data_IF_014757079491
#
_entry.id   IF_014757079491
#
_cell.length_a   1.000
_cell.length_b   1.000
_cell.length_c   1.000
_cell.angle_alpha   90.00
_cell.angle_beta   90.00
_cell.angle_gamma   90.00
#
_symmetry.space_group_name_H-M   'P 1'
#
loop_
_entity.id
_entity.type
_entity.pdbx_description
1 polymer ?
#
# COMPACT_ATOMS: atom_id res chain seq x y z
N UNK A 1 -1.59 14.21 6.94
CA UNK A 1 -2.61 13.24 5.17
C UNK A 1 -3.62 11.77 5.92
N UNK A 2 -3.18 10.76 6.27
CA UNK A 2 -3.82 9.62 7.29
C UNK A 2 -4.46 10.51 8.95
N UNK A 3 -5.19 9.85 9.52
CA UNK A 3 -5.28 9.49 10.73
C UNK A 3 -6.23 8.59 11.20
N UNK A 4 -5.76 7.53 11.90
CA UNK A 4 -6.81 6.45 12.25
C UNK A 4 -6.51 6.48 13.64
N UNK A 5 -7.78 7.16 14.61
CA UNK A 5 -7.75 6.75 16.15
C UNK A 5 -8.21 5.98 16.27
N UNK A 6 -8.30 5.28 17.02
CA UNK A 6 -8.59 4.20 18.34
C UNK A 6 -9.85 3.61 17.47
N UNK A 7 -9.43 2.38 16.26
CA UNK A 7 -10.42 1.85 15.63
C UNK A 7 -10.94 0.97 16.23
N UNK A 8 -11.78 -0.16 16.15
CA UNK A 8 -12.04 -1.20 16.35
C UNK A 8 -12.70 -1.79 15.09
N UNK A 9 -12.10 -2.83 14.67
CA UNK A 9 -12.87 -3.69 13.27
C UNK A 9 -13.12 -5.29 13.74
N UNK A 10 -14.41 -5.90 13.58
CA UNK A 10 -14.81 -7.18 13.88
C UNK A 10 -15.15 -8.00 12.28
N UNK A 11 -15.15 -9.23 12.19
CA UNK A 11 -15.40 -9.88 11.80
C UNK A 11 -16.53 -10.98 11.86
N UNK A 12 -18.05 -10.73 12.31
CA UNK A 12 -18.74 -11.32 13.14
C UNK A 12 -18.47 -11.38 14.80
N UNK A 13 -18.36 -12.22 15.18
CA UNK A 13 -17.52 -12.41 16.67
C UNK A 13 -16.30 -12.11 16.64
N UNK A 14 -15.24 -11.59 15.86
CA UNK A 14 -13.81 -12.02 15.95
C UNK A 14 -13.61 -10.72 16.24
N UNK A 15 -12.93 -9.91 16.84
CA UNK A 15 -11.95 -8.58 16.42
C UNK A 15 -10.86 -8.86 16.33
N UNK A 16 -10.96 -8.34 14.93
CA UNK A 16 -10.14 -8.08 14.41
C UNK A 16 -8.62 -6.89 14.86
N UNK A 17 -9.25 -5.84 14.32
CA UNK A 17 -8.31 -4.60 15.50
C UNK A 17 -9.45 -4.01 16.58
N UNK A 18 -8.27 -3.44 17.31
CA UNK A 18 -8.71 -3.60 19.02
C UNK A 18 -7.67 -2.02 18.80
N UNK A 19 -8.27 -0.76 19.11
CA UNK A 19 -8.34 0.74 19.72
C UNK A 19 -6.76 1.07 19.20
N UNK A 20 -6.87 0.47 17.75
CA UNK A 20 -6.34 1.23 16.43
C UNK A 20 -5.71 2.42 16.45
N UNK A 21 -4.42 2.76 16.60
CA UNK A 21 -4.14 4.08 16.04
C UNK A 21 -2.92 4.12 15.63
N UNK A 22 -2.92 4.96 14.37
CA UNK A 22 -1.79 5.56 13.39
C UNK A 22 -1.80 6.92 12.81
N UNK A 23 -1.04 7.54 12.21
CA UNK A 23 -0.78 8.36 11.54
C UNK A 23 0.28 8.21 10.22
N UNK A 24 -0.26 8.90 9.19
CA UNK A 24 0.68 8.67 7.88
C UNK A 24 1.21 10.68 7.59
N UNK A 25 2.24 11.47 7.95
CA UNK A 25 2.40 12.53 7.30
C UNK A 25 2.23 13.05 5.83
N UNK A 26 2.10 14.16 5.09
CA UNK A 26 2.23 14.45 3.59
C UNK A 26 3.63 14.03 3.23
N UNK A 27 3.77 13.79 2.17
CA UNK A 27 5.37 13.09 1.60
C UNK A 27 6.01 12.07 2.59
N UNK A 28 5.49 11.56 3.73
CA UNK A 28 5.78 10.53 4.52
C UNK A 28 5.59 9.24 3.93
N UNK A 29 6.78 8.11 4.09
CA UNK A 29 6.97 6.77 4.16
C UNK A 29 6.60 6.13 5.22
N UNK A 30 5.75 5.52 5.90
CA UNK A 30 5.30 4.88 6.67
C UNK A 30 4.92 3.18 6.56
N UNK A 31 6.08 2.38 7.45
CA UNK A 31 6.01 1.23 7.63
C UNK A 31 4.60 0.30 8.41
N UNK A 32 4.41 -0.63 8.45
CA UNK A 32 3.58 -1.24 9.51
C UNK A 32 3.64 -2.92 9.17
N UNK A 33 4.52 -2.90 10.38
CA UNK A 33 5.23 -4.62 10.48
C UNK A 33 4.62 -5.21 10.88
N UNK A 34 4.03 -6.73 11.19
CA UNK A 34 4.00 -7.81 12.17
C UNK A 34 3.78 -8.92 11.66
N UNK A 35 3.42 -10.02 12.29
CA UNK A 35 3.33 -11.31 11.77
C UNK A 35 1.97 -11.39 10.81
N UNK A 36 1.84 -12.54 10.05
CA UNK A 36 0.90 -13.03 9.55
C UNK A 36 -0.39 -12.85 10.14
N UNK A 37 -1.71 -13.05 10.24
CA UNK A 37 -2.88 -12.56 10.91
C UNK A 37 -2.80 -11.14 11.93
N UNK A 38 -2.25 -10.79 12.23
CA UNK A 38 -1.92 -9.47 12.96
C UNK A 38 -2.73 -8.71 12.87
N UNK A 39 -3.45 -8.41 11.76
CA UNK A 39 -4.43 -7.36 11.19
C UNK A 39 -4.20 -6.65 10.33
N UNK A 40 -2.88 -6.51 10.26
CA UNK A 40 -2.38 -5.55 8.64
C UNK A 40 -3.19 -5.32 7.67
N UNK A 41 -3.41 -6.48 7.16
CA UNK A 41 -4.36 -5.74 5.76
C UNK A 41 -6.23 -5.90 6.32
N UNK A 42 -6.57 -6.12 7.29
CA UNK A 42 -7.48 -5.34 7.81
C UNK A 42 -7.53 -4.20 8.18
N UNK A 43 -6.67 -3.40 8.73
CA UNK A 43 -6.48 -1.96 8.87
C UNK A 43 -6.66 -1.48 7.20
N UNK A 44 -5.88 -1.97 6.54
CA UNK A 44 -5.69 -1.02 4.85
C UNK A 44 -6.88 -1.58 4.18
N UNK A 45 -7.75 -2.25 4.45
CA UNK A 45 -8.83 -2.19 4.00
C UNK A 45 -10.65 -1.53 5.24
N UNK A 46 -9.95 -1.14 5.93
CA UNK A 46 -10.34 -0.33 6.57
C UNK A 46 -10.36 1.24 6.20
N UNK A 47 -8.98 1.39 6.06
CA UNK A 47 -8.49 3.07 5.40
C UNK A 47 -9.32 3.18 4.36
N UNK A 48 -9.29 1.82 3.25
CA UNK A 48 -9.98 2.03 1.98
C UNK A 48 -11.22 1.76 1.99
N UNK A 49 -12.15 1.82 2.76
CA UNK A 49 -13.56 1.95 3.37
C UNK A 49 -13.53 0.75 2.61
N UNK A 50 -13.61 -0.47 2.32
CA UNK A 50 -13.93 -1.66 2.76
C UNK A 50 -14.28 -2.82 3.37
N UNK A 51 -13.89 -2.03 4.55
CA UNK A 51 -14.73 -2.79 6.03
C UNK A 51 -14.50 -1.38 7.16
N UNK A 52 -15.79 -1.48 7.26
CA UNK A 52 -16.37 -0.43 8.24
C UNK A 52 -16.16 -0.72 9.64
N UNK A 53 -15.13 -0.04 10.36
CA UNK A 53 -14.77 0.11 12.15
C UNK A 53 -16.44 0.40 12.59
N UNK A 54 -16.66 -0.23 14.35
CA UNK A 54 -17.11 -0.98 14.95
C UNK A 54 -17.34 0.52 15.38
N UNK A 55 -15.92 0.89 15.88
CA UNK A 55 -15.81 2.36 16.78
C UNK A 55 -14.42 2.92 16.02
N UNK A 56 -14.63 4.05 17.11
CA UNK A 56 -13.37 4.89 16.38
C UNK A 56 -13.34 6.13 14.77
N UNK A 57 -12.26 6.06 14.01
CA UNK A 57 -12.47 6.98 13.37
C UNK A 57 -11.46 6.93 12.38
N UNK A 58 -11.50 7.46 11.05
CA UNK A 58 -10.75 7.84 9.75
C UNK A 58 -10.45 8.98 9.24
N UNK A 59 -9.69 9.41 9.33
CA UNK A 59 -9.70 11.12 8.68
C UNK A 59 -8.32 10.98 7.19
N UNK A 60 -8.92 11.17 6.11
CA UNK A 60 -7.86 11.58 5.06
C UNK A 60 -8.12 12.81 4.35
N UNK A 61 -6.77 13.33 4.64
CA UNK A 61 -6.72 15.14 4.70
C UNK A 61 -7.98 16.05 5.38
N UNK A 62 -8.03 15.64 6.41
CA UNK A 62 -8.76 16.29 7.41
C UNK A 62 -11.00 16.19 7.40
N UNK A 63 -10.71 15.19 6.41
CA UNK A 63 -12.09 14.87 6.09
C UNK A 63 -12.32 13.13 6.54
N UNK A 64 -13.22 13.28 7.16
CA UNK A 64 -13.83 11.49 7.74
C UNK A 64 -14.39 11.04 6.61
N UNK A 65 -13.23 9.46 6.15
CA UNK A 65 -13.93 8.59 5.04
C UNK A 65 -14.50 7.61 5.52
N UNK A 66 -14.86 7.43 6.78
CA UNK A 66 -15.60 5.81 7.42
C UNK A 66 -17.25 6.15 6.29
N UNK A 67 -17.39 4.27 5.81
CA UNK A 67 -18.40 4.16 5.28
C UNK A 67 -18.44 5.14 3.93
N UNK A 68 -17.29 6.22 3.25
CA UNK A 68 -17.51 6.57 1.90
C UNK A 68 -17.01 5.20 1.06
N UNK A 69 -17.68 5.59 -0.11
CA UNK A 69 -18.32 4.78 -1.26
C UNK A 69 -16.87 4.22 -1.75
N UNK A 70 -16.05 2.74 -0.99
CA UNK A 70 -14.82 2.70 -1.85
C UNK A 70 -14.25 3.18 -3.03
N UNK A 71 -14.93 3.22 -4.46
CA UNK A 71 -14.66 3.99 -5.40
C UNK A 71 -14.55 5.65 -5.09
N UNK A 72 -15.06 6.31 -4.50
CA UNK A 72 -14.88 7.40 -4.43
C UNK A 72 -13.69 7.99 -3.91
N UNK A 73 -12.83 7.47 -3.12
CA UNK A 73 -11.72 7.41 -2.43
C UNK A 73 -10.43 7.78 -3.62
N UNK A 74 -10.64 6.91 -4.48
CA UNK A 74 -9.63 6.75 -5.67
C UNK A 74 -9.88 8.43 -6.35
N UNK A 75 -10.52 8.93 -6.64
CA UNK A 75 -10.70 10.69 -6.81
C UNK A 75 -10.36 11.84 -6.07
N UNK A 76 -10.28 11.16 -4.18
CA UNK A 76 -10.14 11.66 -3.42
C UNK A 76 -8.28 11.67 -3.50
N UNK A 77 -7.90 11.13 -4.05
CA UNK A 77 -6.41 10.78 -3.48
C UNK A 77 -5.96 9.92 -3.14
N UNK A 78 -6.38 8.56 -2.81
CA UNK A 78 -5.91 7.21 -1.98
C UNK A 78 -6.25 6.53 -2.94
N UNK A 79 -4.93 5.44 -3.25
CA UNK A 79 -5.04 4.29 -4.04
C UNK A 79 -4.75 3.03 -2.83
N UNK A 80 -5.21 2.03 -3.29
CA UNK A 80 -4.87 0.35 -2.25
C UNK A 80 -4.54 -0.67 -3.84
N UNK A 81 -2.79 -0.55 -3.07
CA UNK A 81 -2.27 -2.52 -4.01
C UNK A 81 -2.64 -3.41 -2.85
N UNK A 82 -3.92 -3.73 -2.90
CA UNK A 82 -4.07 -5.48 -2.01
C UNK A 82 -3.15 -6.50 -2.47
N UNK A 83 -2.97 -7.14 -1.25
CA UNK A 83 -2.41 -8.57 -1.24
C UNK A 83 -3.20 -9.51 -2.54
N UNK A 84 -2.22 -10.04 -3.35
CA UNK A 84 -2.65 -10.73 -4.64
C UNK A 84 -2.69 -10.37 -5.70
N UNK A 85 -2.43 -8.93 -5.93
CA UNK A 85 -1.88 -7.90 -6.75
C UNK A 85 -3.23 -7.04 -7.49
N UNK A 86 -4.72 -8.01 -7.49
CA UNK A 86 -5.73 -7.39 -7.77
C UNK A 86 -5.72 -6.91 -9.36
N UNK A 87 -4.99 -7.58 -10.39
CA UNK A 87 -4.92 -7.14 -11.39
C UNK A 87 -6.50 -7.91 -12.30
N UNK A 88 -6.56 -7.22 -13.51
CA UNK A 88 -7.65 -7.57 -14.62
C UNK A 88 -6.76 -8.59 -15.63
N UNK A 89 -6.59 -9.85 -15.48
CA UNK A 89 -6.02 -10.73 -16.00
C UNK A 89 -6.33 -10.99 -17.50
N UNK A 90 -7.62 -10.58 -17.70
CA UNK A 90 -8.05 -10.94 -19.20
C UNK A 90 -7.67 -9.49 -20.22
N UNK A 91 -7.12 -8.27 -19.70
CA UNK A 91 -7.03 -7.25 -20.25
C UNK A 91 -5.48 -7.48 -20.43
N UNK A 92 -4.98 -6.24 -21.39
CA UNK A 92 -3.70 -6.24 -21.62
C UNK A 92 -2.83 -5.42 -20.21
N UNK A 93 -1.72 -5.05 -20.27
CA UNK A 93 -0.71 -4.28 -19.34
C UNK A 93 -1.36 -2.89 -19.54
N UNK A 94 -1.50 -2.08 -21.12
CA UNK A 94 -1.89 -0.92 -20.99
C UNK A 94 -3.17 -1.17 -20.56
N UNK A 95 -3.92 -1.39 -20.82
CA UNK A 95 -6.04 -1.33 -20.31
C UNK A 95 -5.62 -1.40 -18.53
N UNK A 96 -5.40 -2.52 -18.33
CA UNK A 96 -4.59 -2.41 -16.74
C UNK A 96 -4.51 -1.00 -16.13
N UNK A 97 -3.46 -0.31 -16.84
CA UNK A 97 -2.88 1.51 -16.63
C UNK A 97 -4.32 2.08 -16.99
N UNK A 98 -5.00 1.68 -17.88
CA UNK A 98 -5.94 3.19 -18.20
C UNK A 98 -7.07 2.51 -17.53
N UNK A 99 -7.68 1.42 -16.76
CA UNK A 99 -8.47 1.50 -15.71
C UNK A 99 -8.25 1.71 -14.41
N UNK A 100 -6.25 2.20 -13.88
CA UNK A 100 -6.53 2.72 -12.98
C UNK A 100 -6.75 4.07 -13.37
N UNK A 101 -6.57 4.45 -14.37
CA UNK A 101 -7.13 6.17 -14.41
C UNK A 101 -8.92 6.59 -14.88
N UNK A 102 -9.25 5.43 -14.34
CA UNK A 102 -11.28 5.14 -14.78
C UNK A 102 -11.60 6.84 -14.04
N UNK A 103 -11.58 7.30 -13.30
CA UNK A 103 -11.86 8.67 -12.74
C UNK A 103 -11.41 9.99 -13.52
N UNK A 104 -10.66 9.97 -13.92
CA UNK A 104 -9.95 11.55 -14.86
C UNK A 104 -10.17 11.29 -15.78
N UNK A 105 -10.59 12.60 -16.63
CA UNK A 105 -10.82 12.72 -17.72
C UNK A 105 -9.65 13.64 -18.89
N UNK A 106 -8.48 13.67 -17.81
CA UNK A 106 -7.25 14.61 -18.45
C UNK A 106 -6.48 13.69 -19.63
N UNK A 107 -6.99 13.49 -20.29
CA UNK A 107 -6.15 12.20 -21.70
C UNK A 107 -4.59 12.92 -21.83
N UNK A 108 -4.42 13.91 -22.01
CA UNK A 108 -2.76 14.40 -22.43
C UNK A 108 -2.13 13.66 -20.96
N UNK A 109 -2.76 14.19 -19.55
CA UNK A 109 -2.22 13.88 -18.70
C UNK A 109 -2.18 12.13 -18.12
N UNK A 110 -3.19 11.50 -18.75
CA UNK A 110 -3.19 10.19 -18.85
C UNK A 110 -1.62 9.68 -19.14
N UNK A 111 -1.75 10.00 -21.04
CA UNK A 111 -0.92 9.37 -21.65
C UNK A 111 0.68 9.73 -20.64
N UNK A 112 0.60 10.92 -20.55
CA UNK A 112 2.30 11.07 -20.00
C UNK A 112 2.50 10.02 -18.89
N UNK A 113 1.29 10.16 -17.81
CA UNK A 113 0.98 9.28 -16.72
C UNK A 113 1.77 7.42 -16.68
N UNK A 114 1.08 7.02 -18.36
CA UNK A 114 1.43 5.89 -18.22
C UNK A 114 3.00 5.83 -18.88
N UNK A 115 3.01 7.21 -19.72
CA UNK A 115 4.99 6.76 -20.38
C UNK A 115 5.81 6.76 -18.94
N UNK A 116 4.88 7.63 -17.70
CA UNK A 116 6.05 7.73 -16.43
C UNK A 116 5.93 6.41 -15.72
N UNK A 117 5.02 5.41 -16.03
CA UNK A 117 4.82 4.47 -15.42
C UNK A 117 5.38 3.46 -16.02
N UNK A 118 5.50 3.46 -17.26
CA UNK A 118 6.90 2.70 -17.98
C UNK A 118 8.36 3.29 -17.59
N UNK A 119 8.68 4.16 -17.52
CA UNK A 119 10.37 4.80 -16.91
C UNK A 119 9.96 4.21 -15.53
N UNK A 120 9.25 3.92 -14.49
CA UNK A 120 9.48 3.02 -13.34
C UNK A 120 9.71 1.56 -13.65
N UNK A 121 8.45 1.29 -14.33
CA UNK A 121 8.81 -0.57 -14.61
C UNK A 121 8.85 -0.06 -16.53
N UNK A 122 10.25 -0.22 -16.87
CA UNK A 122 10.62 -0.71 -18.55
C UNK A 122 10.28 -2.09 -19.13
N UNK A 123 9.87 -2.99 -18.43
CA UNK A 123 9.36 -4.08 -18.69
C UNK A 123 7.92 -4.35 -18.63
N UNK A 124 7.15 -3.12 -18.68
CA UNK A 124 5.96 -3.13 -18.67
C UNK A 124 5.54 -2.28 -20.09
N UNK A 125 6.25 -1.63 -20.67
CA UNK A 125 6.44 -0.93 -21.67
C UNK A 125 6.56 -2.26 -23.15
N UNK A 126 7.44 -2.85 -22.37
CA UNK A 126 8.18 -4.07 -23.64
C UNK A 126 6.48 -5.09 -23.64
N UNK A 127 5.59 -5.09 -22.79
CA UNK A 127 4.90 -6.34 -23.06
C UNK A 127 3.26 -5.68 -22.69
N UNK A 128 3.04 -4.01 -23.43
CA UNK A 128 1.84 -3.49 -22.90
C UNK A 128 0.91 -4.07 -23.57
N UNK A 129 0.81 -4.75 -25.11
CA UNK A 129 0.05 -5.45 -25.53
C UNK A 129 -0.11 -6.57 -24.87
N UNK A 130 0.87 -7.69 -24.42
CA UNK A 130 0.38 -8.57 -23.28
C UNK A 130 -0.73 -8.54 -22.12
N UNK A 131 -1.96 -9.95 -21.89
CA UNK A 131 -3.03 -10.15 -21.21
C UNK A 131 -1.96 -9.97 -19.66
N UNK A 132 -1.92 -9.25 -19.03
CA UNK A 132 -1.65 -9.51 -17.92
C UNK A 132 -1.79 -10.95 -17.16
N UNK A 133 -2.41 -11.27 -17.03
CA UNK A 133 -2.84 -12.79 -16.27
C UNK A 133 -1.17 -13.54 -16.83
N UNK A 134 -1.05 -13.45 -18.03
CA UNK A 134 0.48 -14.62 -18.75
C UNK A 134 1.63 -13.93 -17.90
N UNK A 135 1.97 -12.60 -17.31
CA UNK A 135 2.53 -12.14 -16.89
C UNK A 135 3.55 -12.84 -15.47
N UNK A 136 4.74 -12.74 -15.74
CA UNK A 136 5.16 -13.31 -14.17
C UNK A 136 4.91 -12.72 -13.09
N UNK A 137 5.00 -13.59 -11.42
CA UNK A 137 4.33 -12.60 -9.97
C UNK A 137 4.68 -11.26 -10.05
N UNK A 138 5.69 -11.32 -10.35
CA UNK A 138 7.01 -9.96 -9.90
C UNK A 138 6.28 -8.55 -10.97
N UNK A 139 6.12 -9.07 -12.74
CA UNK A 139 5.69 -8.31 -13.52
C UNK A 139 4.08 -7.71 -13.29
N UNK A 140 3.32 -8.42 -12.37
CA UNK A 140 1.65 -8.39 -11.78
C UNK A 140 1.90 -7.73 -10.94
N UNK A 141 2.93 -7.40 -10.22
CA UNK A 141 2.90 -6.66 -9.02
C UNK A 141 3.31 -5.50 -8.99
N UNK A 142 4.15 -5.26 -10.37
CA UNK A 142 4.46 -4.11 -11.28
C UNK A 142 2.75 -3.40 -11.91
N UNK A 143 2.38 -4.10 -12.51
CA UNK A 143 1.15 -3.88 -13.17
C UNK A 143 0.47 -3.21 -12.20
N UNK A 144 0.56 -3.66 -11.32
CA UNK A 144 -0.82 -3.23 -10.03
C UNK A 144 -0.43 -2.07 -9.48
N UNK A 145 0.83 -1.91 -8.92
CA UNK A 145 1.43 -0.73 -8.54
C UNK A 145 1.47 0.85 -10.07
N UNK A 146 1.83 -0.08 -10.57
CA UNK A 146 1.83 1.17 -11.84
C UNK A 146 -0.27 1.66 -12.50
N UNK A 147 -0.74 0.47 -12.31
CA UNK A 147 -2.06 0.71 -11.97
C UNK A 147 -2.86 1.81 -11.43
N UNK A 148 -2.22 1.32 -9.59
CA UNK A 148 -2.24 2.36 -8.86
C UNK A 148 -2.19 3.71 -9.10
N UNK A 149 -0.79 4.21 -9.36
CA UNK A 149 -0.71 5.56 -9.90
C UNK A 149 -1.03 6.00 -10.80
N UNK A 150 -1.64 5.57 -11.98
CA UNK A 150 -2.49 6.46 -12.93
C UNK A 150 -4.04 7.07 -11.92
N UNK A 151 -3.63 6.57 -10.65
CA UNK A 151 -4.76 7.53 -10.08
C UNK A 151 -4.47 8.96 -9.53
N UNK A 152 -3.11 9.54 -9.85
CA UNK A 152 -2.25 10.21 -9.18
C UNK A 152 -2.64 10.27 -7.40
N UNK A 153 -2.43 9.08 -6.81
CA UNK A 153 -2.64 9.24 -5.67
C UNK A 153 -1.69 9.84 -4.60
N UNK A 154 -2.36 10.93 -3.75
CA UNK A 154 -1.63 11.46 -2.41
C UNK A 154 -1.20 10.26 -1.53
N UNK A 155 -1.63 9.76 -1.39
CA UNK A 155 -1.70 8.55 -0.48
C UNK A 155 -1.81 7.07 -1.28
N UNK A 156 -0.69 6.15 -0.90
CA UNK A 156 -0.98 4.60 -1.50
C UNK A 156 -0.57 3.85 -0.73
N UNK A 157 -1.46 2.74 -0.58
CA UNK A 157 -1.60 1.61 0.45
C UNK A 157 -0.53 0.63 -0.14
N UNK A 158 -0.12 -0.03 0.00
CA UNK A 158 0.44 -1.02 -0.46
C UNK A 158 0.48 -2.50 0.60
N UNK A 159 -0.26 -3.29 0.44
CA UNK A 159 -0.20 -4.80 1.20
C UNK A 159 0.59 -5.87 0.39
N UNK A 160 1.52 -6.35 1.59
CA UNK A 160 2.41 -6.85 1.31
C UNK A 160 3.31 -7.35 0.52
N UNK A 161 3.76 -6.02 -0.92
CA UNK A 161 4.35 -6.13 -2.13
C UNK A 161 5.38 -6.69 -2.55
N UNK A 162 5.81 -7.24 -2.05
CA UNK A 162 6.93 -7.79 -1.94
C UNK A 162 6.65 -9.77 -2.29
N UNK A 163 5.86 -10.00 -1.32
CA UNK A 163 5.48 -11.40 -1.11
C UNK A 163 5.17 -12.59 -2.25
N UNK A 164 6.07 -13.34 -2.03
CA UNK A 164 6.18 -14.38 -3.27
C UNK A 164 7.00 -13.91 -4.60
N UNK A 165 7.99 -12.97 -4.41
CA UNK A 165 8.79 -12.45 -5.52
C UNK A 165 10.18 -13.02 -5.26
N UNK A 166 11.16 -13.29 -6.81
CA UNK A 166 12.15 -13.57 -6.09
C UNK A 166 13.13 -12.06 -5.68
N UNK A 167 13.98 -12.43 -4.87
CA UNK A 167 14.46 -10.88 -4.34
C UNK A 167 15.08 -9.83 -4.88
N UNK A 168 15.79 -10.07 -6.38
CA UNK A 168 15.83 -8.92 -7.15
C UNK A 168 14.86 -7.97 -7.72
N UNK A 169 13.28 -8.59 -7.70
CA UNK A 169 11.90 -7.99 -8.05
C UNK A 169 11.99 -7.36 -6.69
N UNK A 170 11.72 -8.46 -5.57
CA UNK A 170 11.21 -7.16 -4.23
C UNK A 170 12.90 -6.12 -4.54
N UNK A 171 13.71 -6.03 -4.52
CA UNK A 171 14.69 -5.42 -4.38
C UNK A 171 14.30 -3.86 -5.57
N UNK A 172 14.27 -3.90 -6.78
CA UNK A 172 13.02 -3.31 -7.53
C UNK A 172 12.06 -2.43 -7.22
N UNK A 173 11.18 -3.23 -6.84
CA UNK A 173 9.95 -3.15 -6.36
C UNK A 173 9.99 -1.66 -4.93
N UNK A 174 10.84 -2.20 -4.05
CA UNK A 174 11.26 -1.06 -3.18
C UNK A 174 12.31 0.07 -3.69
N UNK A 175 12.85 -0.14 -4.53
CA UNK A 175 13.39 1.17 -5.17
C UNK A 175 11.84 1.93 -6.10
N UNK A 176 11.16 1.29 -6.61
CA UNK A 176 10.43 2.22 -7.40
C UNK A 176 9.67 2.61 -6.08
N UNK A 177 9.14 2.22 -5.41
CA UNK A 177 8.38 2.52 -3.90
C UNK A 177 9.15 3.70 -3.64
N UNK A 178 10.52 3.99 -3.24
CA UNK A 178 11.34 4.99 -3.19
C UNK A 178 11.46 6.05 -4.08
N UNK A 179 11.23 5.86 -5.15
CA UNK A 179 11.09 6.65 -6.02
C UNK A 179 10.07 7.63 -6.24
N UNK A 180 8.77 6.81 -6.03
CA UNK A 180 7.47 7.25 -5.81
C UNK A 180 7.26 8.00 -4.60
N UNK A 181 7.69 7.89 -3.36
CA UNK A 181 8.12 8.95 -2.12
C UNK A 181 8.47 10.26 -2.48
N UNK A 182 10.05 9.71 -2.70
CA UNK A 182 10.74 11.09 -2.91
C UNK A 182 9.60 11.83 -4.33
N UNK A 183 8.88 11.42 -4.84
CA UNK A 183 7.97 12.41 -5.92
C UNK A 183 6.50 13.12 -4.96
N UNK A 184 6.71 12.76 -3.69
CA UNK A 184 6.04 13.65 -3.38
C UNK A 184 4.75 12.92 -2.72
N UNK A 185 4.48 11.33 -3.08
CA UNK A 185 3.70 10.43 -2.42
C UNK A 185 3.74 9.54 -1.21
N UNK A 186 2.62 10.28 -0.54
CA UNK A 186 2.68 9.84 1.01
C UNK A 186 2.55 8.25 0.81
N UNK A 187 3.20 7.04 1.80
CA UNK A 187 2.95 5.69 1.94
C UNK A 187 2.75 5.15 3.11
N UNK A 188 1.37 4.07 2.80
CA UNK A 188 1.56 3.24 3.80
C UNK A 188 1.84 1.84 3.00
N UNK A 189 2.64 1.41 3.78
CA UNK A 189 4.04 -0.06 3.34
C UNK A 189 3.80 -0.86 4.65
N UNK A 190 2.57 -2.30 4.35
CA UNK A 190 2.30 -3.11 5.21
C UNK A 190 3.36 -4.13 4.31
N UNK A 191 4.23 -4.55 5.49
CA UNK A 191 4.69 -5.85 5.13
C UNK A 191 5.34 -6.68 6.06
N UNK A 192 5.75 -7.61 6.09
CA UNK A 192 6.06 -8.98 6.79
C UNK A 192 7.44 -8.78 7.10
N UNK A 193 8.64 -8.90 5.79
CA UNK A 193 9.87 -8.52 5.48
C UNK A 193 10.35 -7.00 6.23
N UNK A 194 10.13 -7.19 7.84
CA UNK A 194 10.65 -5.81 8.95
C UNK A 194 11.74 -5.09 8.41
N UNK A 195 13.09 -5.61 8.05
CA UNK A 195 13.93 -5.32 7.95
C UNK A 195 14.20 -4.45 6.59
N UNK A 196 13.45 -4.83 5.20
CA UNK A 196 13.42 -3.98 4.07
C UNK A 196 12.59 -2.90 4.34
N UNK A 197 11.11 -3.42 5.19
CA UNK A 197 10.26 -2.28 5.19
C UNK A 197 10.91 -1.00 6.02
N UNK A 198 11.41 -1.74 7.30
CA UNK A 198 11.69 -0.12 7.86
C UNK A 198 13.26 0.73 7.82
N UNK A 199 13.92 -0.02 6.76
CA UNK A 199 15.30 0.51 5.75
C UNK A 199 14.81 1.81 4.89
N UNK A 200 13.56 1.40 4.61
CA UNK A 200 12.58 2.66 3.52
C UNK A 200 12.21 3.54 4.26
N UNK A 201 11.77 3.25 5.14
CA UNK A 201 10.49 4.05 6.07
C UNK A 201 11.02 5.13 6.67
N UNK A 202 10.36 6.21 6.95
CA UNK A 202 10.71 7.16 7.81
C UNK A 202 10.50 7.09 9.35
N UNK A 203 9.43 6.28 9.45
CA UNK A 203 8.87 5.53 10.95
C UNK A 203 7.88 4.49 10.57
N UNK A 204 8.08 3.57 11.63
CA UNK A 204 7.12 2.11 11.60
C UNK A 204 6.05 2.22 12.85
N UNK A 205 5.40 1.43 12.66
CA UNK A 205 4.48 0.54 13.67
C UNK A 205 4.71 -0.76 13.69
N UNK A 206 4.84 -1.48 14.70
CA UNK A 206 4.52 -3.25 15.09
C UNK A 206 3.06 -3.09 15.54
N UNK A 207 2.53 -4.04 14.67
CA UNK A 207 1.17 -4.79 14.49
C UNK A 207 0.89 -5.73 15.61
N UNK A 208 0.84 -6.47 16.14
CA UNK A 208 0.47 -7.73 17.13
C UNK A 208 -1.32 -8.10 17.48
N UNK A 209 -1.46 -9.04 17.21
CA UNK A 209 -2.85 -9.47 17.60
C UNK A 209 -3.84 -8.30 17.48
N UNK A 210 -3.67 -7.75 16.52
CA UNK A 210 -4.87 -6.58 16.01
C UNK A 210 -4.81 -4.84 16.92
N UNK A 211 -3.39 -4.91 17.37
CA UNK A 211 -3.45 -3.75 18.52
C UNK A 211 -1.61 -3.29 17.65
N UNK A 212 -1.32 -1.96 18.05
CA UNK A 212 -0.25 -1.43 17.64
C UNK A 212 0.20 -1.64 19.14
N UNK A 213 1.88 -2.51 19.20
CA UNK A 213 2.21 -2.56 20.55
C UNK A 213 3.54 -1.50 20.28
N UNK A 214 4.42 -1.23 19.09
CA UNK A 214 5.35 -0.27 19.47
C UNK A 214 5.33 0.89 17.90
N UNK A 215 5.49 2.03 18.36
CA UNK A 215 5.79 3.08 17.48
C UNK A 215 6.82 3.98 17.26
N UNK A 216 8.06 4.11 16.50
CA UNK A 216 8.89 4.80 16.05
C UNK A 216 9.70 5.26 14.96
N UNK A 217 10.64 6.21 15.32
CA UNK A 217 11.38 6.49 14.15
C UNK A 217 11.81 4.76 13.44
N UNK A 218 11.71 4.97 12.30
CA UNK A 218 12.34 3.44 11.72
C UNK A 218 13.61 2.88 12.08
N UNK A 219 15.05 3.60 11.94
CA UNK A 219 15.97 3.97 12.77
C UNK A 219 16.04 3.13 13.77
N UNK A 220 15.23 3.61 15.05
CA UNK A 220 15.59 3.21 16.39
C UNK A 220 14.47 1.76 16.39
N UNK A 221 13.41 1.43 15.85
CA UNK A 221 12.60 -0.01 15.32
C UNK A 221 13.67 -0.95 15.11
N UNK A 222 14.45 -0.78 13.90
CA UNK A 222 16.17 -1.55 13.62
C UNK A 222 16.86 -2.00 14.54
N UNK A 223 16.71 -1.24 15.61
CA UNK A 223 17.83 -1.32 16.89
C UNK A 223 17.27 -1.88 17.86
N UNK A 224 15.96 -1.56 17.91
CA UNK A 224 15.01 -1.96 19.12
C UNK A 224 14.88 -3.47 19.30
N UNK A 225 15.61 -4.03 20.60
CA UNK A 225 16.03 -6.36 20.76
C UNK A 225 14.71 -6.62 20.43
N UNK A 226 13.24 -5.80 21.30
CA UNK A 226 12.01 -6.88 20.56
C UNK A 226 12.14 -7.11 19.24
N UNK A 227 11.91 -5.96 18.42
CA UNK A 227 12.06 -6.14 16.86
C UNK A 227 13.00 -6.86 16.60
N UNK A 228 13.96 -6.90 16.73
CA UNK A 228 14.97 -7.89 16.38
C UNK A 228 15.20 -9.58 16.42
N UNK A 229 14.41 -9.34 17.87
CA UNK A 229 14.29 -10.69 18.08
C UNK A 229 12.83 -11.76 17.85
N UNK A 230 11.87 -10.77 17.34
CA UNK A 230 10.56 -10.95 16.64
C UNK A 230 10.74 -11.12 15.23
N UNK A 231 11.28 -10.49 14.46
CA UNK A 231 11.32 -9.86 13.18
C UNK A 231 12.20 -9.95 12.16
N UNK A 232 13.82 -9.39 12.47
CA UNK A 232 14.59 -9.39 12.12
C UNK A 232 15.76 -10.44 12.03
N UNK A 233 15.48 -11.76 12.37
CA UNK A 233 16.13 -12.82 12.41
C UNK A 233 17.25 -12.69 13.60
N UNK A 234 17.05 -12.40 14.72
CA UNK A 234 18.28 -12.77 15.76
C UNK A 234 19.12 -13.63 15.38
#
# INVERSE_FOLDING_TARGET
MLAVNAIDVSYGAIQALRQVSLHVMPGELVSLIGANGAGKSTLLKSIASLLKPTHGQILFSGENIEGAPAHSLASKGLALVPEGRGIFPEMTVLENLQMGAYSRSDKHAIQHDIEHAYSLFPRLAERRAQAAGTLSGGEQQMVAIARALMSKPRLLLLDEPSMGLAPILVQKIFDVINTINREGVSVLLVEQNAQLALALAQRGYVMEHGEITLHDAASALLNNPAVKAAYLGG
#
